data_IF_325024213665
#
_entry.id   IF_325024213665
#
_cell.length_a   1.000
_cell.length_b   1.000
_cell.length_c   1.000
_cell.angle_alpha   90.00
_cell.angle_beta   90.00
_cell.angle_gamma   90.00
#
_symmetry.space_group_name_H-M   'P 1'
#
loop_
_entity.id
_entity.type
_entity.pdbx_description
1 polymer ?
#
# COMPACT_ATOMS: atom_id res chain seq x y z
N UNK A 1 14.84 -1.09 1.08
CA UNK A 1 13.77 -1.27 0.42
C UNK A 1 14.61 -0.88 -0.80
N UNK A 2 14.35 -1.74 -2.26
CA UNK A 2 14.31 -1.47 -3.02
C UNK A 2 14.12 -0.68 -4.25
N UNK A 3 14.89 0.25 -4.10
CA UNK A 3 14.69 1.66 -4.86
C UNK A 3 13.94 1.77 -6.28
N UNK A 4 13.78 0.75 -7.01
CA UNK A 4 12.94 0.85 -8.56
C UNK A 4 11.52 0.33 -8.28
N UNK A 5 11.67 -0.47 -6.89
CA UNK A 5 10.17 -1.33 -6.66
C UNK A 5 9.42 -0.03 -6.03
N UNK A 6 10.01 0.57 -5.36
CA UNK A 6 9.75 1.78 -4.42
C UNK A 6 9.16 2.41 -5.60
N UNK A 7 9.46 3.27 -6.15
CA UNK A 7 9.16 4.46 -7.24
C UNK A 7 8.31 3.94 -8.07
N UNK A 8 8.35 2.42 -8.60
CA UNK A 8 7.03 2.35 -9.37
C UNK A 8 6.18 1.60 -8.63
N UNK A 9 5.78 1.63 -7.79
CA UNK A 9 5.27 1.09 -6.36
C UNK A 9 4.33 2.59 -6.51
N UNK A 10 5.06 3.80 -6.50
CA UNK A 10 4.67 4.55 -5.92
C UNK A 10 3.91 5.93 -7.03
N UNK A 11 4.37 5.39 -8.64
CA UNK A 11 3.86 5.75 -9.42
C UNK A 11 2.45 5.28 -10.06
N UNK A 12 1.54 5.83 -8.76
CA UNK A 12 0.44 5.51 -9.64
C UNK A 12 -0.64 5.86 -8.55
N UNK A 13 -1.76 6.56 -8.68
CA UNK A 13 -2.85 7.51 -8.69
C UNK A 13 -3.52 6.14 -7.12
N UNK A 14 -4.11 5.14 -7.73
CA UNK A 14 -4.85 4.28 -7.20
C UNK A 14 -3.63 3.78 -5.85
N UNK A 15 -2.67 3.21 -6.09
CA UNK A 15 -1.99 2.73 -4.27
C UNK A 15 -1.57 3.99 -3.90
N UNK A 16 -1.30 5.48 -4.15
CA UNK A 16 -0.77 6.40 -3.16
C UNK A 16 -2.09 6.60 -2.43
N UNK A 17 -3.57 6.71 -2.87
CA UNK A 17 -4.37 6.48 -2.72
C UNK A 17 -4.69 5.47 -1.07
N UNK A 18 -4.72 3.89 -1.68
CA UNK A 18 -4.21 2.86 -1.32
C UNK A 18 -3.49 3.22 0.35
N UNK A 19 -2.36 3.87 0.03
CA UNK A 19 -1.25 4.45 1.13
C UNK A 19 -2.22 4.76 2.31
N UNK A 20 -3.07 6.44 1.75
CA UNK A 20 -3.33 7.20 2.45
C UNK A 20 -4.67 6.20 3.40
N UNK A 21 -5.53 5.63 2.89
CA UNK A 21 -6.08 4.71 3.59
C UNK A 21 -5.47 3.73 4.94
N UNK A 22 -4.57 2.85 4.23
CA UNK A 22 -3.99 2.61 5.46
C UNK A 22 -3.19 2.71 6.54
N UNK A 23 -2.60 4.29 6.24
CA UNK A 23 -2.01 5.00 6.94
C UNK A 23 -3.26 5.63 8.37
N UNK A 24 -4.35 5.01 8.17
CA UNK A 24 -5.02 5.28 9.35
C UNK A 24 -5.01 4.07 10.41
N UNK A 25 -5.19 2.98 9.14
CA UNK A 25 -5.11 1.90 10.56
C UNK A 25 -5.06 0.38 9.24
N UNK A 26 -4.35 -0.86 10.00
CA UNK A 26 -4.55 -2.02 8.93
C UNK A 26 -5.68 -2.21 8.45
N UNK A 27 -5.99 -2.65 7.47
CA UNK A 27 -7.07 -3.56 6.55
C UNK A 27 -6.94 -4.23 5.64
N UNK A 28 -8.66 -5.24 5.66
CA UNK A 28 -8.20 -5.83 4.19
C UNK A 28 -8.07 -5.70 2.99
N UNK A 29 -8.15 -6.83 2.25
CA UNK A 29 -8.37 -6.23 0.93
C UNK A 29 -10.14 -5.32 0.76
N UNK A 30 -11.03 -6.17 0.73
CA UNK A 30 -12.51 -5.64 1.24
C UNK A 30 -12.85 -4.48 2.06
N UNK A 31 -12.01 -3.95 2.87
CA UNK A 31 -11.70 -2.91 3.82
C UNK A 31 -11.54 -1.83 2.91
N UNK A 32 -9.93 -1.98 2.00
CA UNK A 32 -9.55 -0.75 1.63
C UNK A 32 -10.59 -0.60 0.70
N UNK A 33 -11.34 -1.59 -0.50
CA UNK A 33 -12.13 -2.09 -1.53
C UNK A 33 -13.51 -0.82 -0.83
N UNK A 34 -13.92 -0.81 0.55
CA UNK A 34 -15.02 -0.28 0.72
C UNK A 34 -14.84 1.28 0.64
N UNK A 35 -13.31 1.53 1.70
CA UNK A 35 -13.06 2.95 1.47
C UNK A 35 -12.51 4.15 0.22
N UNK A 36 -12.00 3.05 -0.66
CA UNK A 36 -11.92 3.68 -1.83
C UNK A 36 -13.06 4.36 -2.44
N UNK A 37 -14.52 3.26 -2.54
CA UNK A 37 -15.77 3.90 -2.96
C UNK A 37 -16.32 4.75 -2.38
N UNK A 38 -15.99 5.10 -0.93
CA UNK A 38 -16.29 6.54 -0.38
C UNK A 38 -15.47 8.12 -0.29
N UNK A 39 -14.26 7.65 -1.50
CA UNK A 39 -13.27 8.27 -1.95
C UNK A 39 -13.83 8.74 -3.75
N UNK A 40 -15.34 8.00 -3.85
CA UNK A 40 -15.57 7.93 -5.22
C UNK A 40 -14.68 7.57 -6.46
N UNK A 41 -13.33 6.38 -5.89
CA UNK A 41 -12.18 6.24 -6.45
C UNK A 41 -13.25 4.51 -7.05
N UNK A 42 -13.49 4.52 -8.38
CA UNK A 42 -14.53 3.74 -8.81
C UNK A 42 -13.36 2.29 -9.16
N UNK A 43 -13.80 1.38 -8.82
CA UNK A 43 -13.06 -0.08 -8.68
C UNK A 43 -13.97 -0.97 -9.22
N UNK A 44 -13.76 -1.85 -10.48
CA UNK A 44 -14.54 -2.63 -10.99
C UNK A 44 -14.52 -4.13 -10.59
N UNK A 45 -13.16 -4.55 -10.00
CA UNK A 45 -13.15 -5.67 -9.39
C UNK A 45 -12.50 -5.69 -8.48
N UNK A 46 -12.77 -6.53 -7.11
CA UNK A 46 -11.64 -6.48 -6.10
C UNK A 46 -10.38 -6.96 -6.25
N UNK A 47 -9.76 -7.92 -7.07
CA UNK A 47 -8.70 -7.87 -7.84
C UNK A 47 -7.68 -6.77 -8.26
N UNK A 48 -7.68 -6.07 -8.39
CA UNK A 48 -7.36 -4.58 -9.09
C UNK A 48 -6.74 -3.97 -7.47
N UNK A 49 -7.45 -4.36 -6.72
CA UNK A 49 -7.35 -3.81 -5.23
C UNK A 49 -6.27 -4.61 -4.80
N UNK A 50 -6.36 -5.86 -4.50
CA UNK A 50 -5.88 -6.90 -4.15
C UNK A 50 -4.50 -7.25 -5.09
N UNK A 51 -4.06 -6.67 -6.02
CA UNK A 51 -2.88 -6.72 -7.02
C UNK A 51 -2.24 -5.20 -6.58
N UNK A 52 -2.84 -3.84 -6.13
CA UNK A 52 -2.30 -2.96 -5.93
C UNK A 52 -1.58 -3.03 -4.91
N UNK A 53 -1.99 -3.74 -3.52
CA UNK A 53 -1.83 -3.78 -2.41
C UNK A 53 -0.54 -5.38 -2.26
N UNK A 54 -0.27 -6.23 -3.41
CA UNK A 54 0.65 -6.74 -3.44
C UNK A 54 1.80 -6.26 -3.91
N UNK A 55 1.78 -5.47 -4.44
CA UNK A 55 2.83 -4.48 -5.45
C UNK A 55 3.36 -3.86 -4.11
N UNK A 56 2.33 -2.81 -3.64
CA UNK A 56 2.92 -2.46 -2.24
C UNK A 56 4.12 -3.13 -1.34
N UNK A 57 3.19 -4.48 -1.13
CA UNK A 57 3.83 -5.43 0.08
C UNK A 57 5.36 -5.64 -0.52
N UNK A 58 5.35 -5.99 -2.17
CA UNK A 58 6.15 -6.41 -2.63
C UNK A 58 7.78 -5.24 -2.57
N UNK A 59 7.21 -4.09 -2.75
CA UNK A 59 8.14 -2.43 -2.77
C UNK A 59 8.21 -2.92 -1.18
N UNK A 60 7.66 -3.49 -0.17
CA UNK A 60 7.87 -3.26 1.18
C UNK A 60 7.11 -1.84 2.18
N UNK A 61 6.60 -1.38 0.98
CA UNK A 61 5.63 0.08 1.65
C UNK A 61 4.70 -0.55 2.67
N UNK A 62 4.52 -1.43 2.18
CA UNK A 62 3.24 -2.56 3.16
C UNK A 62 3.59 -3.63 3.97
N UNK A 63 2.97 -4.08 5.12
CA UNK A 63 3.13 -5.31 5.56
C UNK A 63 2.20 -5.99 5.64
N UNK A 64 1.99 -7.24 5.76
CA UNK A 64 0.81 -8.04 6.04
C UNK A 64 0.86 -9.20 7.19
N UNK A 65 -0.55 -9.06 7.36
CA UNK A 65 -0.71 -10.47 8.71
C UNK A 65 -1.82 -11.12 8.68
N UNK A 66 -2.16 -11.83 9.60
CA UNK A 66 -3.15 -12.78 9.78
C UNK A 66 -3.77 -12.45 10.64
N UNK A 67 -5.30 -11.58 10.92
CA UNK A 67 -5.53 -11.62 11.99
C UNK A 67 -6.85 -12.22 12.09
N UNK A 68 -6.84 -13.55 13.37
CA UNK A 68 -8.08 -14.63 13.44
C UNK A 68 -9.44 -13.78 12.83
N UNK A 69 -10.06 -12.66 13.30
CA UNK A 69 -11.17 -12.60 12.83
C UNK A 69 -11.61 -11.77 11.54
N UNK A 70 -10.98 -11.55 10.69
CA UNK A 70 -10.53 -10.86 9.74
C UNK A 70 -9.95 -11.56 7.92
N UNK A 71 -8.77 -12.58 8.78
CA UNK A 71 -8.12 -12.75 7.40
C UNK A 71 -7.11 -11.99 7.44
N UNK A 72 -6.66 -11.77 6.05
CA UNK A 72 -5.72 -10.84 6.02
C UNK A 72 -5.43 -9.46 5.75
N UNK A 73 -4.41 -9.24 6.56
CA UNK A 73 -4.73 -7.53 6.91
C UNK A 73 -3.51 -7.17 6.58
N UNK A 74 -3.51 -6.11 5.63
CA UNK A 74 -2.39 -4.96 5.00
C UNK A 74 -2.10 -4.09 5.97
N UNK A 75 -0.70 -3.36 6.23
CA UNK A 75 -0.54 -2.68 7.37
C UNK A 75 0.85 -1.47 6.67
N UNK A 76 0.70 -0.15 6.87
CA UNK A 76 1.70 0.70 6.79
C UNK A 76 2.66 0.69 7.06
N UNK A 77 3.92 0.18 6.44
CA UNK A 77 5.61 -0.03 6.93
C UNK A 77 5.96 0.89 7.52
N UNK A 78 6.14 2.23 6.89
CA UNK A 78 6.42 3.57 7.36
C UNK A 78 5.25 4.88 6.88
N UNK A 79 5.42 6.21 7.76
CA UNK A 79 4.76 6.91 7.34
C UNK A 79 5.32 7.86 6.35
N UNK A 80 6.88 7.49 5.92
CA UNK A 80 7.75 8.63 5.24
C UNK A 80 9.11 7.30 4.84
N UNK A 81 9.65 7.76 4.20
CA UNK A 81 10.85 7.48 3.43
C UNK A 81 11.59 8.37 2.82
N UNK A 82 12.97 8.24 3.06
CA UNK A 82 13.64 9.50 2.30
C UNK A 82 14.59 8.65 1.32
N UNK A 83 14.45 9.15 0.03
CA UNK A 83 15.25 9.25 -0.82
C UNK A 83 16.46 9.20 -1.10
N UNK A 84 17.98 8.71 -0.66
CA UNK A 84 19.25 9.25 -0.97
C UNK A 84 19.46 9.48 -2.57
N UNK A 85 19.60 10.15 -3.52
CA UNK A 85 19.51 9.80 -4.82
C UNK A 85 20.88 10.08 -5.09
N UNK A 86 21.85 10.33 -4.00
CA UNK A 86 23.39 9.74 -4.74
C UNK A 86 23.40 8.69 -4.12
N UNK A 87 23.20 8.02 -2.88
CA UNK A 87 23.48 6.66 -2.65
C UNK A 87 22.92 5.98 -3.35
N UNK A 88 21.30 6.39 -4.03
CA UNK A 88 20.45 5.91 -4.96
C UNK A 88 19.64 4.46 -4.00
N UNK A 89 19.72 5.10 -2.63
CA UNK A 89 19.10 3.88 -2.03
C UNK A 89 17.95 5.14 -1.26
N UNK A 90 16.98 4.22 -0.43
CA UNK A 90 15.92 4.42 0.59
C UNK A 90 16.05 3.95 1.72
N UNK A 91 15.70 5.22 2.52
CA UNK A 91 15.95 4.79 3.93
C UNK A 91 14.66 5.15 4.42
N UNK A 92 14.10 4.58 5.73
CA UNK A 92 12.89 5.20 6.09
C UNK A 92 13.19 5.52 7.48
N UNK A 93 11.75 6.35 7.58
CA UNK A 93 11.86 6.97 8.89
C UNK A 93 10.88 6.78 10.51
#
# INVERSE_FOLDING_TARGET
MDINKVIAALNSHLRREILKILAKEPKTVIEVLEDLKKKKIEIKYRETVYRALEKLFDAELVGKYYAKEKGICYKLTAKRVVIDIVKGVIEED
#
